data_IF_289233095943
#
_entry.id   IF_289233095943
#
_cell.length_a   1.000
_cell.length_b   1.000
_cell.length_c   1.000
_cell.angle_alpha   90.00
_cell.angle_beta   90.00
_cell.angle_gamma   90.00
#
_symmetry.space_group_name_H-M   'P 1'
#
loop_
_entity.id
_entity.type
_entity.pdbx_description
1 polymer ?
#
# COMPACT_ATOMS: atom_id res chain seq x y z
N UNK A 1 14.49 -13.51 5.91
CA UNK A 1 14.54 -12.32 4.68
C UNK A 1 13.05 -12.36 3.78
N UNK A 2 12.65 -11.40 3.74
CA UNK A 2 11.17 -10.89 3.62
C UNK A 2 11.58 -10.39 1.76
N UNK A 3 11.18 -11.26 0.53
CA UNK A 3 11.43 -11.09 -0.87
C UNK A 3 10.48 -9.96 -1.52
N UNK A 4 10.72 -8.65 -1.83
CA UNK A 4 9.64 -8.12 -2.93
C UNK A 4 9.37 -8.54 -4.07
N UNK A 5 8.18 -8.81 -4.32
CA UNK A 5 7.30 -8.98 -5.34
C UNK A 5 7.36 -7.76 -6.48
N UNK A 6 7.23 -6.65 -5.57
CA UNK A 6 6.30 -5.65 -6.27
C UNK A 6 6.89 -4.25 -5.54
N UNK A 7 6.96 -3.45 -6.19
CA UNK A 7 7.48 -1.91 -5.46
C UNK A 7 6.61 -1.02 -6.32
N UNK A 8 6.32 -0.22 -5.87
CA UNK A 8 5.98 1.28 -5.77
C UNK A 8 6.38 2.40 -5.12
N UNK A 9 6.66 3.80 -5.36
CA UNK A 9 7.33 4.46 -4.75
C UNK A 9 6.57 6.13 -4.75
N UNK A 10 6.00 6.82 -4.12
CA UNK A 10 5.19 7.82 -4.05
C UNK A 10 5.61 8.93 -3.18
N UNK A 11 6.30 9.89 -3.98
CA UNK A 11 6.68 11.37 -3.20
C UNK A 11 5.30 12.79 -3.32
N UNK A 12 4.39 12.85 -1.73
CA UNK A 12 3.76 13.74 -2.06
C UNK A 12 4.00 15.05 -0.82
N UNK A 13 4.01 16.25 -1.37
CA UNK A 13 4.51 16.98 -0.44
C UNK A 13 5.80 16.69 0.42
N UNK A 14 5.98 16.07 1.71
CA UNK A 14 6.81 15.67 2.45
C UNK A 14 6.96 14.49 2.92
N UNK A 15 5.69 13.62 2.25
CA UNK A 15 5.34 12.03 2.92
C UNK A 15 6.16 11.35 1.51
N UNK A 16 6.70 10.39 1.88
CA UNK A 16 7.34 9.21 0.96
C UNK A 16 6.66 8.26 1.29
N UNK A 17 6.02 7.68 0.62
CA UNK A 17 4.95 6.44 0.28
C UNK A 17 5.61 5.55 -0.22
N UNK A 18 6.04 4.07 0.32
CA UNK A 18 6.73 2.97 -0.13
C UNK A 18 5.44 1.74 -0.04
N UNK A 19 5.03 1.36 -1.51
CA UNK A 19 4.06 0.32 -1.37
C UNK A 19 4.90 -0.98 -1.79
N UNK A 20 4.78 -2.09 -1.28
CA UNK A 20 5.39 -3.28 -1.63
C UNK A 20 4.44 -4.41 -1.02
N UNK A 21 4.57 -5.35 -2.53
CA UNK A 21 4.25 -6.58 -2.03
C UNK A 21 5.13 -7.63 -1.79
N UNK A 22 5.08 -8.20 -1.16
CA UNK A 22 6.28 -8.95 -0.24
C UNK A 22 5.82 -10.32 0.17
N UNK A 23 6.58 -11.33 -0.08
CA UNK A 23 6.71 -12.69 0.46
C UNK A 23 7.39 -13.18 1.19
N UNK A 24 6.90 -13.76 2.34
CA UNK A 24 8.06 -14.29 3.10
C UNK A 24 7.27 -15.76 3.57
N UNK A 25 8.40 -16.78 4.54
CA UNK A 25 7.78 -17.97 4.82
C UNK A 25 6.53 -18.45 5.48
N UNK A 26 5.57 -17.14 5.67
CA UNK A 26 4.25 -16.83 6.62
C UNK A 26 2.93 -16.58 5.21
N UNK A 27 3.82 -16.51 4.11
CA UNK A 27 3.08 -16.07 3.00
C UNK A 27 3.02 -14.52 2.38
N UNK A 28 2.13 -14.27 1.71
CA UNK A 28 2.73 -12.85 0.91
C UNK A 28 1.23 -12.15 1.50
N UNK A 29 1.94 -10.87 0.96
CA UNK A 29 1.11 -9.61 1.79
C UNK A 29 2.13 -8.28 1.26
N UNK A 30 0.58 -6.95 1.33
CA UNK A 30 1.12 -6.12 1.15
C UNK A 30 1.57 -5.41 1.73
N UNK A 31 2.53 -4.36 2.12
CA UNK A 31 3.47 -3.18 3.11
C UNK A 31 3.22 -1.74 2.27
N UNK A 32 2.51 -1.17 2.97
CA UNK A 32 2.21 0.33 3.10
C UNK A 32 3.30 1.16 4.17
N UNK A 33 3.97 1.36 3.56
CA UNK A 33 5.16 2.48 4.71
C UNK A 33 4.81 3.68 4.03
N UNK A 34 4.70 5.10 5.31
CA UNK A 34 4.61 6.12 5.26
C UNK A 34 5.76 6.90 6.20
N UNK A 35 6.70 7.25 5.34
CA UNK A 35 7.62 8.04 5.83
C UNK A 35 7.49 9.66 5.86
N UNK A 36 7.38 10.68 7.15
CA UNK A 36 7.08 11.97 7.03
C UNK A 36 8.10 12.63 8.24
N UNK A 37 8.49 13.38 8.14
CA UNK A 37 9.45 14.51 9.12
C UNK A 37 10.30 13.11 10.19
N UNK A 38 10.84 12.60 9.57
CA UNK A 38 12.11 11.81 10.12
C UNK A 38 11.18 10.25 11.14
N UNK A 39 9.71 10.16 11.43
CA UNK A 39 8.79 9.22 11.61
C UNK A 39 8.27 8.31 10.13
N UNK A 40 8.58 6.84 10.92
CA UNK A 40 8.40 5.60 9.69
C UNK A 40 6.78 5.08 10.11
N UNK A 41 5.62 5.08 9.74
CA UNK A 41 4.72 4.17 9.91
C UNK A 41 4.34 2.74 8.85
N UNK A 42 4.09 2.13 9.40
CA UNK A 42 3.88 0.69 8.43
C UNK A 42 2.32 0.20 8.93
N UNK A 43 1.47 -0.28 7.98
CA UNK A 43 0.50 -1.07 7.60
C UNK A 43 1.19 -2.16 6.98
N UNK A 44 0.41 -3.92 7.47
CA UNK A 44 0.63 -4.98 6.45
C UNK A 44 -0.64 -5.39 6.29
N UNK A 45 -0.76 -5.37 4.71
CA UNK A 45 -2.31 -5.94 4.53
C UNK A 45 -2.39 -7.56 4.36
N UNK A 46 -2.49 -8.77 4.81
CA UNK A 46 -2.31 -10.21 4.36
C UNK A 46 -2.87 -10.39 2.76
N UNK A 47 -2.21 -11.12 2.40
CA UNK A 47 -3.05 -11.30 1.02
C UNK A 47 -4.33 -11.70 0.55
N UNK A 48 -5.02 -12.71 1.73
CA UNK A 48 -6.29 -13.24 2.12
C UNK A 48 -7.25 -11.91 1.84
N UNK A 49 -6.94 -10.93 2.38
CA UNK A 49 -7.53 -9.69 2.42
C UNK A 49 -7.32 -8.37 1.34
N UNK A 50 -6.37 -8.38 0.70
CA UNK A 50 -6.31 -7.78 -0.53
C UNK A 50 -7.38 -7.16 -1.59
N UNK A 51 -8.11 -8.35 -2.18
CA UNK A 51 -9.81 -7.97 -3.29
C UNK A 51 -10.25 -6.79 -2.28
N UNK A 52 -10.94 -7.33 -1.16
CA UNK A 52 -11.47 -6.37 -0.06
C UNK A 52 -11.12 -5.19 0.31
N UNK A 53 -9.78 -5.16 0.68
CA UNK A 53 -9.27 -3.91 0.84
C UNK A 53 -9.23 -2.92 -0.29
N UNK A 54 -8.96 -3.50 -1.16
CA UNK A 54 -8.61 -2.87 -2.75
C UNK A 54 -10.30 -2.40 -3.33
N UNK A 55 -10.87 -3.41 -3.33
CA UNK A 55 -12.63 -2.63 -3.24
C UNK A 55 -12.99 -1.33 -2.24
N UNK A 56 -12.72 -1.42 -0.95
CA UNK A 56 -13.23 -0.18 -0.39
C UNK A 56 -12.51 0.81 -0.20
N UNK A 57 -10.99 0.69 -0.33
CA UNK A 57 -9.98 1.81 -1.05
C UNK A 57 -10.87 2.03 -2.46
N UNK A 58 -10.88 1.76 -3.21
CA UNK A 58 -11.65 2.17 -4.57
C UNK A 58 -13.08 2.81 -4.66
N UNK A 59 -13.75 2.02 -3.90
CA UNK A 59 -15.13 3.17 -2.93
C UNK A 59 -14.87 4.25 -2.62
N UNK A 60 -14.06 4.60 -1.54
CA UNK A 60 -13.68 5.72 -1.15
C UNK A 60 -13.06 6.77 -1.90
N UNK A 61 -12.56 6.20 -2.87
CA UNK A 61 -11.85 7.43 -3.59
C UNK A 61 -12.40 7.64 -4.59
N UNK A 62 -13.41 6.55 -5.62
CA UNK A 62 -14.53 6.78 -7.18
C UNK A 62 -15.13 8.43 -6.16
N UNK A 63 -15.79 8.74 -4.99
CA UNK A 63 -15.96 9.48 -4.17
C UNK A 63 -15.42 10.86 -4.56
N UNK A 64 -13.86 11.12 -4.85
CA UNK A 64 -13.32 12.21 -5.01
C UNK A 64 -12.19 12.29 -6.22
N UNK A 65 -12.30 11.39 -6.61
CA UNK A 65 -11.40 10.97 -8.03
C UNK A 65 -12.64 11.29 -8.90
N UNK A 66 -12.43 12.03 -10.01
CA UNK A 66 -13.58 12.03 -11.43
C UNK A 66 -13.31 10.55 -11.98
N UNK A 67 -14.34 10.20 -12.37
CA UNK A 67 -14.64 8.87 -13.04
C UNK A 67 -13.98 9.12 -14.43
N UNK A 68 -12.87 8.26 -14.92
CA UNK A 68 -11.85 8.50 -15.82
C UNK A 68 -13.12 7.89 -16.89
N UNK A 69 -13.38 8.86 -17.60
CA UNK A 69 -13.81 8.43 -19.23
C UNK A 69 -13.40 7.55 -19.93
#
# INVERSE_FOLDING_TARGET
>A
MDNILESRELQVERKHFFIEFRENDRGRFLKITEEAHGRRNSVIIPSTGLEEFGRHLGQVLSNFLPSSC
#
